data_IF_270842480830
#
_entry.id   IF_270842480830
#
_cell.length_a   1.000
_cell.length_b   1.000
_cell.length_c   1.000
_cell.angle_alpha   90.00
_cell.angle_beta   90.00
_cell.angle_gamma   90.00
#
_symmetry.space_group_name_H-M   'P 1'
#
loop_
_entity.id
_entity.type
_entity.pdbx_description
1 polymer ?
#
# COMPACT_ATOMS: atom_id res chain seq x y z
N UNK A 1 13.79 19.58 34.56
CA UNK A 1 14.00 18.68 33.31
C UNK A 1 13.06 18.42 32.63
N UNK A 2 12.50 18.81 31.55
CA UNK A 2 11.26 18.76 31.09
C UNK A 2 11.07 17.17 30.50
N UNK A 3 9.93 16.69 30.75
CA UNK A 3 9.55 15.29 30.15
C UNK A 3 9.66 15.09 28.64
N UNK A 4 10.36 14.30 27.93
CA UNK A 4 9.96 13.62 26.92
C UNK A 4 8.39 13.78 26.45
N UNK A 5 8.13 14.47 25.71
CA UNK A 5 6.59 14.63 25.07
C UNK A 5 6.51 14.03 24.36
N UNK A 6 5.48 12.75 24.64
CA UNK A 6 5.49 11.65 23.85
C UNK A 6 4.50 11.96 22.30
N UNK A 7 5.07 12.63 21.68
CA UNK A 7 4.46 13.21 20.39
C UNK A 7 4.00 11.86 19.69
N UNK A 8 1.95 11.52 19.69
CA UNK A 8 2.07 10.99 18.59
C UNK A 8 2.43 11.19 17.19
N UNK A 9 2.46 9.86 16.02
CA UNK A 9 2.52 10.51 14.92
C UNK A 9 3.97 10.92 14.62
N UNK A 10 4.81 11.75 15.84
CA UNK A 10 5.89 12.04 14.81
C UNK A 10 6.66 11.67 14.19
N UNK A 11 7.72 11.41 13.34
CA UNK A 11 8.32 11.13 12.55
C UNK A 11 9.55 11.99 12.18
N UNK A 12 10.47 11.23 12.39
CA UNK A 12 11.63 11.69 11.86
C UNK A 12 12.57 10.94 10.78
N UNK A 13 12.95 11.55 9.30
CA UNK A 13 13.73 10.90 8.57
C UNK A 13 15.16 11.79 7.93
N UNK A 14 15.83 11.03 7.29
CA UNK A 14 17.31 11.34 6.98
C UNK A 14 17.90 10.92 5.74
N UNK A 15 17.68 11.99 4.90
CA UNK A 15 18.05 11.72 3.22
C UNK A 15 19.55 11.56 3.10
N UNK A 16 19.57 10.93 2.45
CA UNK A 16 21.35 10.60 1.80
C UNK A 16 21.68 10.50 0.65
N UNK A 17 22.90 11.27 0.08
CA UNK A 17 22.90 11.38 -1.18
C UNK A 17 23.84 10.01 -1.18
N UNK A 18 23.89 9.71 -2.63
CA UNK A 18 24.67 7.95 -2.92
C UNK A 18 25.42 8.12 -3.14
N UNK A 19 26.45 9.08 -3.07
CA UNK A 19 27.57 9.31 -3.12
C UNK A 19 28.55 10.33 -2.05
N UNK A 20 27.51 10.70 -0.84
CA UNK A 20 27.84 11.90 0.22
C UNK A 20 29.11 11.32 0.82
N UNK A 21 30.10 10.67 0.86
CA UNK A 21 31.37 10.91 1.50
C UNK A 21 31.76 11.50 2.10
N UNK A 22 31.28 12.61 3.06
CA UNK A 22 31.80 13.87 3.56
C UNK A 22 33.10 13.63 4.80
N UNK A 23 34.72 13.92 4.38
CA UNK A 23 35.38 13.51 5.42
C UNK A 23 35.57 14.32 6.86
N UNK A 24 34.29 14.69 7.39
CA UNK A 24 34.55 15.56 8.09
C UNK A 24 33.67 15.64 9.39
N UNK A 25 32.48 14.17 9.10
CA UNK A 25 31.62 14.02 10.20
C UNK A 25 31.89 12.77 10.69
N UNK A 26 32.03 12.91 12.65
CA UNK A 26 32.99 11.96 13.85
C UNK A 26 31.83 11.27 14.00
N UNK A 27 31.15 10.51 12.87
CA UNK A 27 30.00 9.16 12.89
C UNK A 27 30.86 8.02 12.18
N UNK A 28 30.27 6.80 12.47
CA UNK A 28 31.66 6.08 12.04
C UNK A 28 31.69 5.49 10.34
N UNK A 29 30.25 6.21 9.92
CA UNK A 29 30.43 5.63 8.24
C UNK A 29 30.68 6.60 7.38
N UNK A 30 31.08 7.93 7.76
CA UNK A 30 31.05 9.29 6.45
C UNK A 30 29.98 9.94 5.93
N UNK A 31 28.57 9.62 5.95
CA UNK A 31 27.72 9.74 4.87
C UNK A 31 27.16 10.76 5.92
N UNK A 32 27.29 12.40 5.27
CA UNK A 32 26.63 12.95 5.68
C UNK A 32 24.87 13.27 4.99
N UNK A 33 24.08 13.60 5.90
CA UNK A 33 22.54 13.96 5.15
C UNK A 33 22.80 14.87 4.44
N UNK A 34 21.77 14.76 3.64
CA UNK A 34 21.32 15.61 2.80
C UNK A 34 20.11 16.79 3.09
N UNK A 35 19.15 16.17 3.14
CA UNK A 35 18.09 16.49 3.58
C UNK A 35 17.42 16.44 4.83
N UNK A 36 16.88 16.96 5.90
CA UNK A 36 16.35 16.19 7.68
C UNK A 36 14.48 16.31 6.85
N UNK A 37 13.71 15.32 7.02
CA UNK A 37 12.08 15.59 7.06
C UNK A 37 11.89 15.48 8.90
N UNK A 38 11.37 16.21 9.36
CA UNK A 38 10.64 16.35 10.99
C UNK A 38 9.52 16.70 10.61
N UNK A 39 8.49 15.98 11.49
CA UNK A 39 7.14 16.53 11.23
C UNK A 39 6.21 15.49 11.98
N UNK A 40 4.80 15.57 11.97
CA UNK A 40 3.57 14.64 12.13
C UNK A 40 2.95 14.18 10.91
N UNK A 41 2.99 12.42 10.81
CA UNK A 41 2.71 12.32 9.55
C UNK A 41 1.32 12.59 8.71
N UNK A 42 0.38 12.64 10.13
CA UNK A 42 -1.11 13.08 9.38
C UNK A 42 -1.10 14.67 9.88
N UNK A 43 -0.29 15.09 9.39
CA UNK A 43 -0.86 17.07 9.73
C UNK A 43 0.46 17.55 8.68
N UNK A 44 1.48 17.88 9.44
CA UNK A 44 2.71 18.50 8.72
C UNK A 44 4.25 17.75 8.78
N UNK A 45 5.16 18.14 7.74
CA UNK A 45 6.13 17.63 7.93
C UNK A 45 7.29 19.26 7.58
N UNK A 46 7.98 19.22 8.08
CA UNK A 46 9.25 19.96 7.81
C UNK A 46 10.51 19.29 7.29
N UNK A 47 10.83 20.30 5.65
CA UNK A 47 11.61 19.51 4.65
C UNK A 47 13.15 20.31 4.87
N UNK A 48 13.92 20.15 5.53
CA UNK A 48 15.43 20.93 5.59
C UNK A 48 16.27 20.63 5.12
N UNK A 49 16.53 21.47 4.46
CA UNK A 49 17.99 21.25 3.06
C UNK A 49 18.79 21.75 3.98
N UNK A 50 20.14 20.65 4.38
CA UNK A 50 20.89 21.17 4.97
C UNK A 50 22.21 21.83 4.30
N UNK A 51 22.32 21.80 3.10
CA UNK A 51 23.55 21.89 2.12
C UNK A 51 23.13 23.68 1.79
N UNK A 52 21.50 24.02 1.77
CA UNK A 52 21.35 25.35 1.29
C UNK A 52 20.94 26.35 2.76
N UNK A 53 20.61 25.11 3.70
CA UNK A 53 20.11 26.02 5.01
C UNK A 53 18.90 26.64 4.88
N UNK A 54 18.18 25.88 4.49
CA UNK A 54 16.44 26.09 3.77
C UNK A 54 15.65 24.91 4.30
N UNK A 55 14.22 25.70 4.45
CA UNK A 55 13.50 25.13 5.66
C UNK A 55 12.12 25.09 4.20
N UNK A 56 11.42 24.06 4.04
CA UNK A 56 9.99 23.92 3.71
C UNK A 56 9.41 23.41 4.30
N UNK A 57 7.89 23.73 4.36
CA UNK A 57 6.72 22.87 5.37
C UNK A 57 6.01 22.73 4.29
N UNK A 58 5.45 21.13 4.25
CA UNK A 58 4.24 20.28 3.64
C UNK A 58 3.48 20.73 4.11
N UNK A 59 2.14 21.11 4.33
CA UNK A 59 0.95 20.42 5.00
C UNK A 59 0.10 19.52 4.36
N UNK A 60 0.02 18.25 4.89
CA UNK A 60 -1.05 17.16 4.11
C UNK A 60 -1.74 17.41 4.05
N UNK A 61 -2.31 18.52 4.98
CA UNK A 61 -4.09 18.74 4.84
C UNK A 61 -4.29 19.28 3.19
N UNK A 62 -3.35 20.21 3.38
CA UNK A 62 -4.05 21.25 2.07
C UNK A 62 -3.65 20.33 0.85
N UNK A 63 -2.86 18.72 0.82
CA UNK A 63 -2.70 18.72 -0.40
C UNK A 63 -4.04 17.92 -0.93
N UNK A 64 -4.52 17.77 -1.96
CA UNK A 64 -5.89 17.37 -2.61
C UNK A 64 -5.95 15.99 -2.43
N UNK A 65 -6.75 14.90 -2.03
CA UNK A 65 -6.66 13.62 -2.10
C UNK A 65 -7.60 13.61 -3.89
N UNK A 66 -6.78 12.80 -4.17
CA UNK A 66 -7.52 12.03 -6.02
C UNK A 66 -7.63 10.97 -5.64
N UNK A 67 -8.83 10.52 -5.48
CA UNK A 67 -9.67 8.47 -5.39
C UNK A 67 -9.37 8.11 -6.63
N UNK A 68 -8.98 7.02 -6.27
CA UNK A 68 -8.96 5.91 -7.56
C UNK A 68 -9.91 5.89 -8.23
N UNK A 69 -10.40 5.94 -9.77
CA UNK A 69 -11.58 5.08 -10.44
C UNK A 69 -11.29 3.46 -9.98
N UNK A 70 -12.55 3.45 -10.16
CA UNK A 70 -13.22 1.91 -9.91
C UNK A 70 -14.22 1.87 -10.62
N UNK A 71 -14.33 0.34 -11.49
CA UNK A 71 -15.13 0.35 -12.45
C UNK A 71 -16.96 0.10 -11.25
N UNK A 72 -17.56 -0.18 -11.45
CA UNK A 72 -19.13 -0.26 -10.93
C UNK A 72 -19.26 -1.67 -10.58
N UNK A 73 -19.96 -1.99 -9.43
CA UNK A 73 -19.81 -3.43 -9.03
C UNK A 73 -20.20 -4.25 -10.09
N UNK A 74 -21.87 -3.83 -10.91
CA UNK A 74 -22.18 -4.85 -11.74
C UNK A 74 -21.12 -5.40 -13.00
N UNK A 75 -19.94 -4.46 -13.10
CA UNK A 75 -18.54 -4.78 -13.84
C UNK A 75 -17.63 -5.43 -13.48
N UNK A 76 -17.84 -5.34 -12.23
CA UNK A 76 -16.77 -5.97 -11.49
C UNK A 76 -16.49 -8.03 -11.48
N UNK A 77 -15.75 -8.57 -11.26
CA UNK A 77 -15.81 -9.97 -11.10
C UNK A 77 -16.63 -10.39 -9.72
N UNK A 78 -17.03 -11.45 -9.77
CA UNK A 78 -17.00 -12.07 -8.36
C UNK A 78 -15.71 -11.80 -6.98
N UNK A 79 -14.78 -11.85 -7.58
CA UNK A 79 -13.87 -12.34 -6.27
C UNK A 79 -12.99 -10.40 -6.59
N UNK A 80 -13.61 -10.22 -7.14
CA UNK A 80 -12.92 -8.22 -7.45
C UNK A 80 -13.49 -7.53 -5.40
N UNK A 81 -12.47 -7.24 -4.86
CA UNK A 81 -12.25 -6.89 -3.04
C UNK A 81 -14.12 -6.00 -2.91
N UNK A 82 -14.45 -4.89 -3.93
CA UNK A 82 -15.73 -4.43 -3.56
C UNK A 82 -16.62 -4.94 -3.84
N UNK A 83 -16.66 -6.08 -4.97
CA UNK A 83 -17.88 -6.95 -4.75
C UNK A 83 -17.80 -7.71 -4.13
N UNK A 84 -16.96 -8.57 -3.57
CA UNK A 84 -16.63 -9.73 -2.67
C UNK A 84 -16.91 -9.11 -0.88
N UNK A 85 -16.33 -8.20 -0.95
CA UNK A 85 -17.36 -7.67 0.56
C UNK A 85 -17.99 -6.48 0.38
N UNK A 86 -19.24 -6.49 -0.60
CA UNK A 86 -19.74 -5.67 -0.60
C UNK A 86 -21.25 -6.30 0.41
N UNK A 87 -21.55 -6.78 1.06
CA UNK A 87 -22.63 -7.59 2.37
C UNK A 87 -21.90 -6.81 3.33
N UNK A 88 -20.83 -7.31 3.58
CA UNK A 88 -19.82 -7.27 4.75
C UNK A 88 -20.14 -5.78 4.89
N UNK A 89 -19.49 -4.76 3.66
CA UNK A 89 -19.54 -3.30 4.26
C UNK A 89 -20.77 -2.86 3.77
N UNK A 90 -21.64 -2.97 2.93
CA UNK A 90 -22.97 -2.91 3.73
C UNK A 90 -23.53 -2.88 5.10
N UNK A 91 -23.41 -3.95 5.75
CA UNK A 91 -23.74 -4.41 7.24
C UNK A 91 -23.09 -3.00 7.82
N UNK A 92 -21.62 -3.05 7.74
CA UNK A 92 -20.89 -1.93 9.10
C UNK A 92 -21.89 -0.84 8.21
N UNK A 93 -21.97 -0.39 7.19
CA UNK A 93 -22.31 1.07 6.74
C UNK A 93 -23.74 1.05 7.69
N UNK A 94 -24.09 0.27 7.94
CA UNK A 94 -25.82 0.50 8.74
C UNK A 94 -25.52 0.09 9.72
N UNK A 95 -24.78 -0.28 10.86
CA UNK A 95 -24.25 -0.50 11.98
C UNK A 95 -24.68 -1.91 12.50
N UNK A 96 -25.08 -2.85 11.43
CA UNK A 96 -25.11 -3.94 12.06
C UNK A 96 -24.08 -5.18 12.02
N UNK A 97 -23.96 -5.08 13.40
CA UNK A 97 -22.33 -5.71 13.63
C UNK A 97 -22.53 -7.27 13.19
N UNK A 98 -24.01 -7.80 13.99
CA UNK A 98 -24.19 -8.91 13.74
C UNK A 98 -24.00 -9.49 12.23
N UNK A 99 -25.12 -9.17 11.41
CA UNK A 99 -25.28 -9.19 10.18
C UNK A 99 -23.77 -9.20 9.21
N UNK A 100 -22.73 -8.68 9.57
CA UNK A 100 -21.60 -8.18 9.03
C UNK A 100 -20.91 -9.86 9.81
N UNK A 101 -20.87 -9.81 10.67
CA UNK A 101 -20.04 -11.14 11.08
C UNK A 101 -21.22 -12.21 10.31
N UNK A 102 -21.92 -12.70 10.16
CA UNK A 102 -21.85 -13.87 9.17
C UNK A 102 -21.68 -13.50 8.28
N UNK A 103 -21.79 -12.24 7.29
CA UNK A 103 -21.55 -12.15 5.55
C UNK A 103 -20.07 -12.72 5.74
N UNK A 104 -19.04 -12.27 6.79
CA UNK A 104 -18.03 -12.13 6.95
C UNK A 104 -17.30 -14.36 6.87
N UNK A 105 -18.05 -14.67 7.86
CA UNK A 105 -18.15 -16.25 8.60
C UNK A 105 -18.43 -16.83 7.09
N UNK A 106 -19.35 -16.46 6.44
CA UNK A 106 -19.83 -17.14 5.38
C UNK A 106 -19.09 -16.89 3.93
N UNK A 107 -18.09 -16.17 3.98
CA UNK A 107 -17.23 -15.60 2.68
C UNK A 107 -15.50 -16.21 3.24
N UNK A 108 -15.06 -16.50 4.57
CA UNK A 108 -14.13 -16.85 4.97
C UNK A 108 -14.27 -18.35 5.19
N UNK A 109 -15.70 -18.97 5.10
CA UNK A 109 -16.11 -20.47 5.21
C UNK A 109 -15.83 -21.13 3.85
N UNK A 110 -16.47 -20.51 3.13
CA UNK A 110 -16.08 -20.82 1.62
C UNK A 110 -14.68 -20.66 0.91
N UNK A 111 -13.76 -19.76 1.19
CA UNK A 111 -12.20 -19.82 1.15
C UNK A 111 -11.81 -20.52 1.72
N UNK A 112 -12.07 -21.22 3.55
CA UNK A 112 -11.43 -22.59 4.28
C UNK A 112 -11.93 -23.88 3.14
N UNK A 113 -13.10 -23.74 2.75
CA UNK A 113 -13.38 -25.25 2.05
C UNK A 113 -12.96 -25.45 0.73
N UNK A 114 -12.45 -24.55 -0.02
CA UNK A 114 -11.85 -24.13 -1.03
C UNK A 114 -10.47 -24.70 -0.84
N UNK A 115 -9.86 -23.67 0.41
CA UNK A 115 -8.09 -24.33 0.59
C UNK A 115 -8.34 -25.83 0.76
N UNK A 116 -8.73 -26.11 1.88
CA UNK A 116 -8.91 -27.59 1.97
C UNK A 116 -8.85 -28.63 1.04
N UNK A 117 -9.92 -28.69 0.14
CA UNK A 117 -10.30 -29.18 -1.05
C UNK A 117 -8.68 -28.71 -1.79
N UNK A 118 -8.34 -27.83 -2.05
CA UNK A 118 -6.57 -27.87 -2.82
C UNK A 118 -5.39 -28.11 -2.40
N UNK A 119 -4.96 -28.23 -0.94
CA UNK A 119 -4.47 -28.87 0.05
C UNK A 119 -5.03 -30.57 -0.22
N UNK A 120 -6.11 -30.98 0.45
CA UNK A 120 -6.50 -32.02 0.04
C UNK A 120 -6.08 -32.96 -1.64
N UNK A 121 -5.94 -32.39 -2.66
CA UNK A 121 -5.74 -32.57 -3.54
C UNK A 121 -4.54 -32.37 -4.19
N UNK A 122 -3.48 -31.51 -2.99
CA UNK A 122 -1.77 -31.24 -3.69
C UNK A 122 -2.00 -29.99 -4.47
N UNK A 123 -3.27 -28.89 -5.21
CA UNK A 123 -3.03 -28.25 -6.32
C UNK A 123 -2.13 -26.96 -5.62
N UNK A 124 -1.25 -26.69 -6.55
CA UNK A 124 -0.26 -25.79 -6.14
C UNK A 124 -1.97 -24.47 -6.39
N UNK A 125 -1.51 -23.37 -5.78
CA UNK A 125 -2.09 -21.98 -5.56
C UNK A 125 -0.92 -20.96 -6.50
N UNK A 126 -1.92 -20.67 -7.37
CA UNK A 126 -1.57 -19.90 -8.83
C UNK A 126 -1.94 -18.51 -8.84
N UNK A 127 -1.36 -17.03 -8.59
CA UNK A 127 -2.00 -16.20 -8.32
C UNK A 127 -1.94 -15.43 -9.67
N UNK A 128 -3.10 -15.00 -9.86
CA UNK A 128 -3.85 -14.47 -10.88
C UNK A 128 -3.28 -13.58 -11.78
N UNK A 129 -2.49 -12.68 -10.81
CA UNK A 129 -1.81 -11.74 -11.63
C UNK A 129 -0.18 -11.59 -11.91
N UNK A 130 0.30 -12.57 -10.62
CA UNK A 130 1.35 -12.63 -10.64
C UNK A 130 2.26 -13.91 -10.67
N UNK A 131 3.78 -13.74 -11.06
CA UNK A 131 4.47 -14.89 -11.50
C UNK A 131 5.72 -14.61 -10.28
N UNK A 132 5.82 -15.98 -9.41
CA UNK A 132 6.99 -16.16 -8.90
C UNK A 132 8.40 -15.66 -9.33
N UNK A 133 9.44 -14.62 -9.11
CA UNK A 133 10.96 -14.86 -9.61
C UNK A 133 11.72 -15.03 -8.41
N UNK A 134 12.91 -14.65 -8.53
CA UNK A 134 14.02 -14.93 -7.90
C UNK A 134 13.90 -13.76 -6.29
N UNK A 135 13.79 -13.10 -7.26
CA UNK A 135 13.82 -11.93 -5.91
C UNK A 135 12.34 -11.29 -5.82
N UNK A 136 11.56 -11.92 -5.94
CA UNK A 136 9.79 -11.53 -5.14
C UNK A 136 9.19 -11.97 -6.42
N UNK A 137 7.99 -10.72 -6.93
CA UNK A 137 6.75 -11.09 -7.54
C UNK A 137 6.52 -10.05 -8.22
N UNK A 138 6.47 -10.73 -9.82
CA UNK A 138 6.10 -9.96 -11.25
C UNK A 138 5.10 -10.07 -11.50
N UNK A 139 4.39 -9.15 -11.95
CA UNK A 139 2.78 -8.56 -12.58
C UNK A 139 2.92 -8.53 -13.80
N UNK A 140 2.24 -9.76 -14.48
CA UNK A 140 2.62 -10.54 -15.34
C UNK A 140 2.07 -9.81 -16.98
N UNK A 141 1.12 -8.31 -16.96
CA UNK A 141 0.66 -7.36 -17.91
C UNK A 141 1.91 -6.92 -17.81
N UNK A 142 2.96 -6.87 -18.08
CA UNK A 142 4.43 -5.99 -18.85
C UNK A 142 4.46 -7.10 -20.15
N UNK A 143 3.80 -6.78 -20.72
CA UNK A 143 4.16 -6.24 -22.60
C UNK A 143 2.85 -5.01 -22.95
N UNK A 144 3.28 -4.07 -22.35
CA UNK A 144 2.74 -2.87 -22.90
C UNK A 144 3.91 -2.70 -24.02
N UNK A 145 2.71 -2.88 -25.52
CA UNK A 145 3.26 -3.18 -26.98
C UNK A 145 4.14 -1.99 -26.87
N UNK A 146 5.58 -2.01 -27.41
CA UNK A 146 6.25 -1.26 -27.85
C UNK A 146 5.53 -0.07 -28.38
N UNK A 147 5.60 1.23 -27.92
CA UNK A 147 4.55 2.50 -28.53
C UNK A 147 5.39 2.43 -30.07
N UNK A 148 4.47 2.54 -30.92
CA UNK A 148 5.15 2.78 -31.98
C UNK A 148 3.22 3.42 -32.45
N UNK A 149 3.29 4.88 -32.07
CA UNK A 149 2.46 6.02 -32.68
C UNK A 149 1.32 5.69 -32.96
N UNK A 150 0.41 5.94 -31.70
CA UNK A 150 -1.07 6.59 -31.74
C UNK A 150 -1.46 7.34 -30.53
N UNK A 151 -1.55 8.32 -30.74
CA UNK A 151 -2.66 9.30 -30.00
C UNK A 151 -3.62 8.71 -29.52
N UNK A 152 -3.79 8.32 -28.18
CA UNK A 152 -4.98 7.39 -28.11
C UNK A 152 -5.18 7.88 -26.03
N UNK A 153 -5.81 8.12 -25.65
CA UNK A 153 -6.28 8.37 -24.04
C UNK A 153 -6.87 6.85 -23.51
N UNK A 154 -5.72 6.09 -23.52
CA UNK A 154 -6.37 5.04 -22.98
C UNK A 154 -5.99 4.38 -21.34
N UNK A 155 -6.84 4.65 -20.36
CA UNK A 155 -7.08 4.79 -19.30
C UNK A 155 -6.38 3.25 -18.95
N UNK A 156 -5.41 3.49 -18.17
CA UNK A 156 -4.41 2.10 -17.56
C UNK A 156 -5.52 1.49 -16.89
N UNK A 157 -6.36 0.19 -16.94
CA UNK A 157 -7.08 0.23 -15.89
C UNK A 157 -6.13 -1.04 -14.99
N UNK A 158 -5.81 -0.23 -13.54
CA UNK A 158 -5.45 -0.70 -12.24
C UNK A 158 -6.31 -1.58 -12.07
N UNK A 159 -6.66 -3.07 -12.05
CA UNK A 159 -6.94 -3.30 -11.16
C UNK A 159 -6.60 -3.83 -10.21
N UNK A 160 -7.38 -3.17 -9.21
CA UNK A 160 -6.48 -2.67 -7.58
C UNK A 160 -7.42 -4.18 -7.06
N UNK A 161 -7.46 -5.11 -7.07
CA UNK A 161 -7.74 -6.56 -7.01
C UNK A 161 -6.56 -6.55 -5.32
N UNK A 162 -7.26 -6.02 -4.21
CA UNK A 162 -6.53 -6.63 -3.25
C UNK A 162 -6.73 -7.63 -3.15
N UNK A 163 -5.57 -8.62 -3.22
CA UNK A 163 -5.53 -10.10 -3.09
C UNK A 163 -5.85 -9.91 -1.16
N UNK A 164 -6.65 -10.65 -0.91
CA UNK A 164 -6.84 -11.14 0.72
C UNK A 164 -5.66 -12.02 0.64
N UNK A 165 -4.57 -12.51 0.68
CA UNK A 165 -3.14 -12.90 0.74
C UNK A 165 -3.37 -12.85 2.28
N UNK A 166 -4.03 -13.93 3.23
CA UNK A 166 -3.12 -14.32 4.22
C UNK A 166 -2.58 -13.51 5.02
N UNK A 167 -3.14 -12.79 5.96
CA UNK A 167 -2.58 -12.67 7.15
C UNK A 167 -2.95 -13.58 8.02
N UNK A 168 -1.67 -15.09 7.67
CA UNK A 168 -1.66 -15.90 8.84
C UNK A 168 -1.63 -15.02 10.04
N UNK A 169 -3.13 -14.91 10.90
CA UNK A 169 -2.76 -14.62 12.55
C UNK A 169 -2.76 -16.21 13.15
N UNK A 170 -1.67 -16.85 13.56
CA UNK A 170 -1.43 -17.55 14.30
C UNK A 170 -2.65 -17.11 16.09
N UNK A 171 -3.05 -18.03 15.90
CA UNK A 171 -3.77 -17.97 17.39
C UNK A 171 -2.90 -17.98 18.61
#
# INVERSE_FOLDING_TARGET
>A
MSKPTNKLHHVTAEIYAPDSRNASSPNTDGQCPVYRAVGEWNSSFRLQDLSAQTEETIDVGSIAVYPKYVRPLRLQAPEESQRLWEKVTEALRVGDINRASEEKFKLEDVQRISENARSRLRLPHHPKYFQASANGWIYKHHACATYLGGVGEHSVDFDATFICDELDIDD
#
